data_IF_031854062265
#
_entry.id   IF_031854062265
#
_cell.length_a   1.000
_cell.length_b   1.000
_cell.length_c   1.000
_cell.angle_alpha   90.00
_cell.angle_beta   90.00
_cell.angle_gamma   90.00
#
_symmetry.space_group_name_H-M   'P 1'
#
loop_
_entity.id
_entity.type
_entity.pdbx_description
1 polymer ?
#
# COMPACT_ATOMS: atom_id res chain seq x y z
N UNK A 1 20.76 13.02 75.03
CA UNK A 1 20.61 14.31 76.11
C UNK A 1 20.77 15.14 75.10
N UNK A 2 19.51 16.43 75.00
CA UNK A 2 19.01 17.53 75.52
C UNK A 2 20.93 18.12 75.24
N UNK A 3 20.74 19.41 74.49
CA UNK A 3 19.73 20.42 74.61
C UNK A 3 20.00 21.54 73.75
N UNK A 4 19.57 22.86 72.85
CA UNK A 4 18.81 23.45 72.97
C UNK A 4 19.85 24.86 72.40
N UNK A 5 19.61 26.09 71.30
CA UNK A 5 19.14 26.75 71.82
C UNK A 5 19.55 28.10 70.84
N UNK A 6 18.57 28.84 70.14
CA UNK A 6 18.92 30.30 70.10
C UNK A 6 19.73 30.99 68.65
N UNK A 7 18.23 31.10 67.29
CA UNK A 7 18.20 32.54 67.43
C UNK A 7 18.60 33.59 66.15
N UNK A 8 18.94 33.93 65.67
CA UNK A 8 18.95 34.99 65.46
C UNK A 8 18.11 35.14 63.73
N UNK A 9 16.37 36.09 64.44
CA UNK A 9 15.82 36.21 63.81
C UNK A 9 15.60 37.71 62.47
N UNK A 10 16.09 37.81 61.35
CA UNK A 10 15.68 39.01 60.75
C UNK A 10 14.78 39.21 59.79
N UNK A 11 13.52 39.89 60.03
CA UNK A 11 12.23 39.99 59.49
C UNK A 11 11.58 40.93 58.24
N UNK A 12 11.14 40.55 57.74
CA UNK A 12 10.02 41.09 56.41
C UNK A 12 11.22 41.76 55.51
N UNK A 13 10.46 41.98 53.86
CA UNK A 13 9.74 42.59 53.43
C UNK A 13 8.73 41.80 52.48
N UNK A 14 7.55 42.39 52.87
CA UNK A 14 6.20 41.50 51.74
C UNK A 14 6.28 42.38 50.31
N UNK A 15 6.04 41.47 49.44
CA UNK A 15 5.22 41.84 48.34
C UNK A 15 4.13 41.48 47.94
N UNK A 16 2.63 41.98 47.88
CA UNK A 16 1.62 41.01 47.62
C UNK A 16 1.39 41.23 46.44
N UNK A 17 0.08 40.49 45.87
CA UNK A 17 -0.88 39.69 44.87
C UNK A 17 -0.53 39.44 43.16
N UNK A 18 -1.13 38.28 43.37
CA UNK A 18 -2.27 37.52 43.20
C UNK A 18 -2.36 37.86 41.76
N UNK A 19 -3.02 36.91 40.55
CA UNK A 19 -4.08 36.41 40.93
C UNK A 19 -3.77 35.32 39.42
N UNK A 20 -4.58 33.57 40.31
CA UNK A 20 -4.99 33.04 39.01
C UNK A 20 -4.22 32.60 37.80
N UNK A 21 -3.80 31.93 37.45
CA UNK A 21 -4.18 30.60 36.33
C UNK A 21 -3.69 29.22 36.32
N UNK A 22 -4.62 28.75 35.93
CA UNK A 22 -4.59 27.18 36.20
C UNK A 22 -3.87 26.19 35.34
N UNK A 23 -3.00 24.91 35.92
CA UNK A 23 -3.07 23.75 35.79
C UNK A 23 -2.24 23.80 34.28
N UNK A 24 -0.76 23.58 34.12
CA UNK A 24 -0.06 22.69 33.27
C UNK A 24 0.00 21.72 33.69
N UNK A 25 -1.45 20.66 32.75
CA UNK A 25 -1.28 19.33 32.41
C UNK A 25 -0.14 19.22 31.52
N UNK A 26 1.18 18.51 31.71
CA UNK A 26 2.20 17.82 30.98
C UNK A 26 1.53 16.68 29.80
N UNK A 27 0.97 17.30 28.62
CA UNK A 27 0.59 16.15 27.87
C UNK A 27 2.58 15.75 27.02
N UNK A 28 2.05 14.72 27.13
CA UNK A 28 3.25 13.56 26.41
C UNK A 28 3.10 14.02 24.89
N UNK A 29 3.90 14.73 24.48
CA UNK A 29 4.08 14.40 22.54
C UNK A 29 4.27 13.81 21.99
N UNK A 30 3.82 12.59 21.99
CA UNK A 30 3.56 11.43 20.90
C UNK A 30 4.66 12.14 19.63
N UNK A 31 5.46 11.51 19.27
CA UNK A 31 6.02 11.58 18.11
C UNK A 31 5.40 10.76 16.83
N UNK A 32 4.90 11.54 16.28
CA UNK A 32 3.65 11.02 15.34
C UNK A 32 4.85 11.58 14.32
N UNK A 33 5.85 10.89 13.65
CA UNK A 33 6.55 10.91 12.47
C UNK A 33 5.47 11.20 11.20
N UNK A 34 5.36 12.92 10.79
CA UNK A 34 4.82 13.29 9.86
C UNK A 34 5.89 12.87 9.03
N UNK A 35 5.02 11.78 8.00
CA UNK A 35 5.84 11.19 6.53
C UNK A 35 5.24 12.10 5.48
N UNK A 36 5.77 12.97 4.93
CA UNK A 36 5.89 14.08 3.82
C UNK A 36 5.65 12.90 2.63
N UNK A 37 4.34 13.40 1.68
CA UNK A 37 4.72 12.38 0.27
C UNK A 37 6.06 12.94 -0.23
N UNK A 38 7.49 11.69 -0.23
CA UNK A 38 8.60 12.19 -1.02
C UNK A 38 7.95 12.44 -2.43
N UNK A 39 8.09 13.09 -3.36
CA UNK A 39 7.87 13.36 -4.93
C UNK A 39 9.43 12.80 -5.69
N UNK A 40 9.42 11.78 -6.20
CA UNK A 40 10.74 11.47 -6.93
C UNK A 40 10.27 12.23 -8.30
N UNK A 41 11.92 12.87 -8.45
CA UNK A 41 12.55 12.91 -9.94
C UNK A 41 13.54 11.94 -10.16
N UNK A 42 13.26 11.19 -11.57
CA UNK A 42 14.29 10.38 -11.89
C UNK A 42 14.68 10.02 -13.10
N UNK A 43 15.82 9.77 -13.87
CA UNK A 43 15.87 9.39 -15.30
C UNK A 43 16.07 8.45 -15.67
N UNK A 44 15.52 7.12 -16.64
CA UNK A 44 15.34 5.97 -16.85
C UNK A 44 17.05 5.71 -17.29
N UNK A 45 17.66 5.33 -16.77
CA UNK A 45 19.14 3.85 -17.45
C UNK A 45 18.68 2.81 -17.90
N UNK A 46 18.18 2.06 -17.56
CA UNK A 46 17.52 0.68 -17.68
C UNK A 46 16.72 0.63 -17.60
N UNK A 47 16.19 -0.30 -18.52
CA UNK A 47 14.40 -1.26 -18.35
C UNK A 47 14.63 -2.65 -18.80
N UNK A 48 13.76 -3.39 -18.19
CA UNK A 48 13.98 -4.50 -18.18
C UNK A 48 12.88 -5.38 -18.25
N UNK A 49 12.12 -5.93 -19.28
CA UNK A 49 10.78 -5.96 -19.47
C UNK A 49 10.39 -7.38 -19.06
N UNK A 50 9.27 -7.47 -18.52
CA UNK A 50 8.53 -8.99 -18.15
C UNK A 50 7.44 -8.91 -18.70
N UNK A 51 6.44 -10.34 -18.21
CA UNK A 51 5.42 -10.54 -18.60
C UNK A 51 4.45 -9.27 -18.22
N UNK A 52 4.58 -8.57 -16.74
CA UNK A 52 3.73 -8.32 -15.81
C UNK A 52 4.60 -6.34 -15.54
N UNK A 53 5.52 -6.13 -15.12
CA UNK A 53 6.13 -5.09 -14.81
C UNK A 53 7.15 -5.11 -15.84
N UNK A 54 7.61 -3.59 -15.43
CA UNK A 54 9.06 -2.78 -16.13
C UNK A 54 10.01 -2.61 -15.11
N UNK A 55 11.09 -3.63 -15.10
CA UNK A 55 12.10 -3.56 -13.90
C UNK A 55 13.23 -2.22 -14.81
N UNK A 56 12.92 -1.16 -13.51
CA UNK A 56 13.68 -0.07 -14.35
C UNK A 56 14.82 0.23 -13.38
N UNK A 57 15.99 0.62 -13.96
CA UNK A 57 17.36 1.06 -13.15
C UNK A 57 17.01 3.17 -13.16
N UNK A 58 16.99 3.31 -12.29
CA UNK A 58 17.11 4.93 -12.83
C UNK A 58 17.86 5.77 -11.98
N UNK A 59 18.04 7.22 -12.09
CA UNK A 59 19.04 7.71 -11.22
C UNK A 59 18.26 8.93 -10.86
N UNK A 60 18.82 9.36 -9.62
CA UNK A 60 17.93 10.59 -8.66
C UNK A 60 19.29 11.20 -8.07
N UNK A 61 19.42 12.27 -8.63
CA UNK A 61 20.19 13.24 -7.34
C UNK A 61 21.72 12.65 -6.89
N UNK A 62 22.25 11.61 -8.27
CA UNK A 62 23.70 11.11 -8.77
C UNK A 62 23.37 9.64 -7.92
N UNK A 63 22.40 9.32 -7.22
CA UNK A 63 21.58 7.66 -6.69
C UNK A 63 21.44 6.70 -7.65
N UNK A 64 21.94 5.62 -7.32
CA UNK A 64 21.13 4.63 -8.73
C UNK A 64 20.33 3.27 -7.90
N UNK A 65 18.74 3.13 -7.84
CA UNK A 65 18.46 2.26 -7.95
C UNK A 65 17.45 1.75 -8.40
N UNK A 66 16.90 0.42 -8.38
CA UNK A 66 15.56 -0.51 -9.12
C UNK A 66 14.11 0.06 -8.28
N UNK A 67 13.45 0.39 -9.40
CA UNK A 67 12.10 0.62 -9.08
C UNK A 67 11.44 -0.69 -10.45
N UNK A 68 10.02 -0.87 -9.90
CA UNK A 68 9.44 -1.97 -10.31
C UNK A 68 7.74 -1.00 -11.02
N UNK A 69 7.78 -1.05 -12.34
CA UNK A 69 6.20 -0.15 -11.86
C UNK A 69 5.06 -1.31 -13.24
N UNK A 70 4.09 -1.55 -13.28
CA UNK A 70 3.45 -2.00 -14.05
C UNK A 70 3.70 -1.53 -15.79
N UNK A 71 3.82 -2.90 -16.37
CA UNK A 71 4.35 -3.00 -17.40
C UNK A 71 4.46 -1.50 -18.40
N UNK A 72 5.39 -0.97 -18.94
CA UNK A 72 5.66 0.27 -19.46
C UNK A 72 6.60 0.05 -20.76
N UNK A 73 6.02 0.70 -21.39
CA UNK A 73 7.57 0.81 -23.06
C UNK A 73 7.92 2.28 -22.92
N UNK A 74 9.42 2.33 -22.35
CA UNK A 74 10.28 3.81 -22.45
C UNK A 74 11.13 3.88 -22.51
N UNK A 75 12.03 4.57 -23.24
CA UNK A 75 13.20 4.36 -23.71
C UNK A 75 14.11 4.97 -22.96
N UNK A 76 15.72 4.69 -22.14
CA UNK A 76 16.25 4.91 -21.58
C UNK A 76 16.83 6.60 -21.76
N UNK A 77 17.28 7.18 -21.08
CA UNK A 77 17.00 8.96 -20.74
C UNK A 77 15.75 9.53 -20.59
N UNK A 78 14.32 9.05 -20.45
CA UNK A 78 13.91 9.35 -20.10
C UNK A 78 13.53 9.48 -18.59
N UNK A 79 12.83 10.69 -18.20
CA UNK A 79 12.51 11.72 -16.93
C UNK A 79 11.13 11.65 -16.51
N UNK A 80 10.92 11.31 -15.71
CA UNK A 80 9.50 10.86 -14.80
C UNK A 80 9.54 11.32 -13.62
N UNK A 81 8.18 11.34 -12.88
CA UNK A 81 7.84 11.76 -11.28
C UNK A 81 7.30 10.58 -11.21
N UNK A 82 7.54 10.46 -9.61
CA UNK A 82 6.31 9.27 -9.41
C UNK A 82 6.31 9.97 -7.68
N UNK A 83 5.30 9.30 -6.96
CA UNK A 83 5.28 9.58 -5.72
C UNK A 83 5.49 8.62 -4.95
N UNK A 84 5.95 8.04 -3.49
CA UNK A 84 5.78 7.08 -2.44
C UNK A 84 6.68 5.96 -3.23
N UNK A 85 6.12 4.65 -3.55
CA UNK A 85 6.72 3.35 -3.69
C UNK A 85 7.08 2.97 -2.77
N UNK A 86 6.77 1.59 -2.99
CA UNK A 86 6.84 0.31 -1.28
C UNK A 86 8.51 -0.65 -1.61
N UNK A 87 9.03 -0.33 -0.68
CA UNK A 87 10.56 -0.59 -0.72
C UNK A 87 10.63 -2.34 -0.48
N UNK A 88 10.97 -2.83 -1.15
CA UNK A 88 11.54 -4.00 -1.17
C UNK A 88 12.78 -4.72 -1.16
N UNK A 89 13.39 -5.34 0.58
CA UNK A 89 15.09 -5.60 0.45
C UNK A 89 14.58 -7.25 0.05
N UNK A 90 15.61 -7.37 -0.49
CA UNK A 90 15.78 -8.85 -0.67
C UNK A 90 14.83 -9.76 -1.61
N UNK A 91 14.36 -8.53 -2.45
CA UNK A 91 13.29 -9.18 -3.19
C UNK A 91 14.11 -10.27 -5.03
N UNK A 92 13.27 -11.35 -4.63
CA UNK A 92 13.33 -12.20 -5.53
C UNK A 92 12.69 -12.06 -6.52
N UNK A 93 13.15 -11.58 -8.13
CA UNK A 93 12.05 -11.74 -9.44
C UNK A 93 12.98 -13.28 -10.06
N UNK A 94 11.40 -14.07 -9.33
CA UNK A 94 12.20 -15.49 -10.50
C UNK A 94 11.94 -15.38 -12.04
N UNK A 95 10.76 -14.51 -12.49
CA UNK A 95 10.91 -14.47 -14.05
C UNK A 95 12.61 -13.87 -14.57
N UNK A 96 13.01 -13.05 -13.73
CA UNK A 96 14.08 -12.42 -14.00
C UNK A 96 15.35 -13.17 -13.28
N UNK A 97 15.02 -14.35 -13.28
CA UNK A 97 16.24 -14.79 -12.41
C UNK A 97 17.15 -14.14 -11.49
N UNK A 98 16.72 -13.49 -10.95
CA UNK A 98 17.47 -12.52 -10.14
C UNK A 98 17.38 -11.98 -9.09
N UNK A 99 17.85 -11.70 -7.67
CA UNK A 99 18.01 -10.83 -6.46
C UNK A 99 17.93 -9.64 -6.57
N UNK A 100 17.15 -8.59 -6.11
CA UNK A 100 17.22 -7.13 -6.12
C UNK A 100 17.57 -7.10 -4.22
N UNK A 101 18.56 -6.48 -3.90
CA UNK A 101 18.99 -5.89 -2.91
C UNK A 101 18.08 -4.82 -2.22
N UNK A 102 17.52 -4.08 -3.29
CA UNK A 102 16.82 -3.37 -2.95
C UNK A 102 15.70 -2.82 -3.81
N UNK A 103 14.66 -2.60 -3.85
CA UNK A 103 13.83 -2.39 -5.56
C UNK A 103 12.44 -1.62 -4.52
N UNK A 104 12.54 -0.69 -5.63
CA UNK A 104 11.30 0.46 -4.88
C UNK A 104 9.75 -0.22 -6.42
N UNK A 105 8.86 -0.69 -5.23
CA UNK A 105 7.34 -0.83 -6.39
C UNK A 105 7.11 0.18 -6.28
N UNK A 106 6.73 0.83 -7.42
CA UNK A 106 5.74 1.94 -7.81
C UNK A 106 4.57 2.07 -8.34
N UNK A 107 3.90 2.55 -8.20
CA UNK A 107 2.14 2.44 -8.77
C UNK A 107 1.75 3.23 -10.10
N UNK A 108 1.99 4.36 -9.71
CA UNK A 108 2.20 5.27 -10.82
C UNK A 108 3.24 6.14 -11.23
N UNK A 109 3.67 6.39 -12.37
CA UNK A 109 4.95 7.41 -13.17
C UNK A 109 3.88 8.24 -13.91
N UNK A 110 4.88 9.40 -14.01
CA UNK A 110 4.11 10.53 -14.39
C UNK A 110 5.08 11.52 -15.52
N UNK A 111 4.90 11.81 -16.39
CA UNK A 111 6.13 13.16 -17.05
C UNK A 111 5.79 14.40 -16.73
N UNK A 112 4.63 14.59 -15.97
CA UNK A 112 4.34 16.29 -15.56
C UNK A 112 5.12 16.24 -13.80
N UNK A 113 5.63 17.38 -13.42
CA UNK A 113 5.59 17.61 -12.35
C UNK A 113 4.57 17.27 -11.49
N UNK A 114 4.71 16.15 -10.23
CA UNK A 114 3.68 16.44 -9.18
C UNK A 114 3.76 18.08 -8.13
N UNK A 115 2.57 18.18 -8.63
CA UNK A 115 2.52 19.51 -7.23
C UNK A 115 1.69 19.28 -5.98
N UNK A 116 1.92 19.43 -4.72
CA UNK A 116 1.62 19.23 -3.55
C UNK A 116 -0.36 19.62 -3.41
N UNK A 117 -0.70 20.16 -4.39
CA UNK A 117 -2.13 20.47 -4.75
C UNK A 117 -3.26 20.19 -5.65
N UNK A 118 -2.38 19.15 -6.31
CA UNK A 118 -3.08 18.90 -7.36
C UNK A 118 -3.91 17.69 -6.96
N UNK A 119 -3.50 17.18 -5.80
CA UNK A 119 -4.69 15.62 -5.48
C UNK A 119 -5.54 16.10 -4.79
N UNK A 120 -6.15 17.08 -4.35
CA UNK A 120 -7.64 17.50 -3.80
C UNK A 120 -8.63 17.51 -4.83
N UNK A 121 -8.10 17.45 -6.06
CA UNK A 121 -9.41 17.44 -7.39
C UNK A 121 -9.53 15.90 -8.04
N UNK A 122 -8.65 14.69 -7.84
CA UNK A 122 -8.67 13.46 -7.96
C UNK A 122 -9.73 12.75 -6.76
N UNK A 123 -10.71 13.61 -6.48
CA UNK A 123 -11.67 12.84 -5.53
C UNK A 123 -12.52 12.29 -6.84
N UNK A 124 -12.58 10.64 -6.72
CA UNK A 124 -13.42 9.88 -7.29
C UNK A 124 -12.23 8.97 -8.93
N UNK A 125 -11.84 8.09 -7.98
CA UNK A 125 -11.33 7.56 -8.98
C UNK A 125 -9.37 7.42 -8.98
N UNK A 126 -8.95 6.47 -8.29
CA UNK A 126 -7.50 6.22 -8.88
C UNK A 126 -7.76 5.43 -10.04
N UNK A 127 -6.80 5.44 -10.95
CA UNK A 127 -6.57 4.57 -12.08
C UNK A 127 -7.24 2.69 -11.63
N UNK A 128 -8.50 2.82 -11.99
CA UNK A 128 -8.95 1.40 -12.07
C UNK A 128 -8.12 0.50 -12.60
N UNK A 129 -7.18 -0.68 -11.59
CA UNK A 129 -5.95 -0.78 -12.28
C UNK A 129 -6.67 -1.53 -13.42
N UNK A 130 -5.71 -1.25 -14.53
CA UNK A 130 -6.43 -2.12 -16.11
C UNK A 130 -5.96 -3.69 -16.36
N UNK A 131 -6.77 -3.74 -15.05
CA UNK A 131 -6.76 -5.75 -15.84
C UNK A 131 -8.14 -5.78 -16.87
N UNK A 132 -7.83 -5.67 -18.15
CA UNK A 132 -9.04 -6.21 -19.40
C UNK A 132 -9.97 -7.19 -18.64
N UNK A 133 -10.87 -5.95 -18.39
CA UNK A 133 -11.88 -7.10 -18.24
C UNK A 133 -12.47 -8.33 -19.20
N UNK A 134 -12.18 -9.58 -18.53
CA UNK A 134 -12.54 -10.64 -20.10
C UNK A 134 -13.75 -10.92 -19.79
N UNK A 135 -14.33 -11.78 -20.87
CA UNK A 135 -15.40 -11.98 -20.67
C UNK A 135 -15.50 -13.75 -20.10
N UNK A 136 -15.61 -13.66 -19.14
CA UNK A 136 -15.37 -15.16 -18.33
C UNK A 136 -16.86 -15.45 -18.08
N UNK A 137 -16.66 -16.93 -18.94
CA UNK A 137 -18.02 -17.41 -18.34
C UNK A 137 -17.93 -18.65 -17.35
N UNK A 138 -18.22 -18.75 -16.21
CA UNK A 138 -17.68 -19.27 -15.34
C UNK A 138 -18.61 -20.19 -13.84
N UNK A 139 -18.81 -20.99 -14.16
CA UNK A 139 -20.15 -21.83 -13.37
C UNK A 139 -18.80 -21.72 -11.78
N UNK A 140 -19.89 -20.78 -11.13
CA UNK A 140 -20.11 -20.58 -9.48
C UNK A 140 -20.21 -21.38 -8.36
N UNK A 141 -19.79 -22.06 -8.23
CA UNK A 141 -19.77 -23.73 -7.09
C UNK A 141 -20.91 -23.28 -5.82
N UNK A 142 -21.72 -23.56 -5.64
CA UNK A 142 -23.00 -23.18 -4.59
C UNK A 142 -22.43 -22.96 -3.56
N UNK A 143 -22.43 -21.97 -3.17
CA UNK A 143 -21.67 -21.41 -1.58
C UNK A 143 -20.45 -20.84 -1.32
N UNK A 144 -20.12 -20.39 -2.85
CA UNK A 144 -19.27 -19.36 -3.10
C UNK A 144 -19.85 -17.84 -3.24
N UNK A 145 -18.89 -17.06 -2.84
CA UNK A 145 -19.20 -15.77 -3.13
C UNK A 145 -19.09 -15.28 -4.46
N UNK A 146 -19.56 -14.22 -5.20
CA UNK A 146 -19.14 -14.14 -6.46
C UNK A 146 -18.17 -12.51 -5.93
N UNK A 147 -17.42 -12.31 -7.08
CA UNK A 147 -16.41 -10.64 -7.34
C UNK A 147 -17.33 -9.56 -6.48
N UNK A 148 -18.83 -9.50 -8.03
CA UNK A 148 -20.08 -8.68 -7.37
C UNK A 148 -20.41 -8.55 -6.09
N UNK A 149 -20.71 -9.77 -5.56
CA UNK A 149 -21.21 -9.44 -3.86
C UNK A 149 -20.09 -8.91 -3.07
N UNK A 150 -19.23 -9.61 -3.21
CA UNK A 150 -17.25 -9.15 -2.20
C UNK A 150 -17.91 -7.62 -2.43
N UNK A 151 -17.76 -6.73 -3.58
CA UNK A 151 -17.52 -5.38 -3.66
C UNK A 151 -18.88 -4.44 -3.15
N UNK A 152 -20.02 -5.18 -3.80
CA UNK A 152 -21.37 -4.53 -2.85
C UNK A 152 -21.27 -4.04 -1.66
N UNK A 153 -21.14 -5.19 -1.08
CA UNK A 153 -21.07 -6.13 0.59
C UNK A 153 -20.03 -5.75 0.83
N UNK A 154 -19.18 -4.96 0.84
CA UNK A 154 -18.09 -5.04 0.92
C UNK A 154 -17.63 -4.68 2.60
N UNK A 155 -18.77 -3.59 3.08
CA UNK A 155 -18.95 -3.36 4.42
C UNK A 155 -19.01 -4.53 5.54
N UNK A 156 -19.97 -5.36 5.14
CA UNK A 156 -20.45 -6.24 6.11
C UNK A 156 -19.65 -7.71 5.60
N UNK A 157 -18.96 -7.53 4.81
CA UNK A 157 -18.02 -8.76 4.36
C UNK A 157 -16.74 -8.39 5.01
N UNK A 158 -16.45 -7.28 5.64
CA UNK A 158 -14.95 -7.05 5.86
C UNK A 158 -14.79 -7.89 7.50
N UNK A 159 -13.44 -7.91 7.29
CA UNK A 159 -13.10 -9.20 8.60
C UNK A 159 -13.95 -10.63 8.48
N UNK A 160 -14.20 -10.68 7.57
CA UNK A 160 -14.92 -11.94 7.29
C UNK A 160 -14.40 -13.16 6.56
N UNK A 161 -14.67 -14.26 7.02
CA UNK A 161 -13.72 -15.27 5.42
C UNK A 161 -14.79 -15.68 4.76
N UNK A 162 -15.04 -15.41 2.96
CA UNK A 162 -15.38 -16.04 2.13
C UNK A 162 -14.56 -17.11 1.10
N UNK A 163 -15.76 -17.69 0.74
CA UNK A 163 -15.63 -18.94 -0.55
C UNK A 163 -15.75 -18.09 -2.00
N UNK A 164 -14.22 -17.99 -2.74
CA UNK A 164 -14.52 -17.27 -3.91
C UNK A 164 -13.98 -18.15 -4.86
N UNK A 165 -14.85 -18.25 -5.85
CA UNK A 165 -14.25 -18.54 -7.58
C UNK A 165 -13.93 -17.67 -8.05
N UNK A 166 -12.91 -17.74 -9.09
CA UNK A 166 -12.74 -17.48 -10.27
C UNK A 166 -11.44 -17.58 -10.87
N UNK A 167 -11.12 -16.99 -11.75
CA UNK A 167 -10.26 -17.49 -12.95
C UNK A 167 -8.98 -16.30 -12.63
N UNK A 168 -8.10 -17.11 -12.49
CA UNK A 168 -6.38 -16.00 -12.34
C UNK A 168 -6.35 -15.56 -13.86
N UNK A 169 -6.15 -13.80 -13.57
CA UNK A 169 -6.05 -12.95 -14.92
C UNK A 169 -4.26 -12.66 -14.90
N UNK A 170 -4.28 -12.67 -13.55
CA UNK A 170 -2.73 -11.89 -12.82
C UNK A 170 -2.33 -12.69 -11.95
N UNK A 171 -0.82 -12.77 -11.98
CA UNK A 171 -0.16 -13.24 -11.11
C UNK A 171 1.15 -12.71 -10.66
N UNK A 172 1.87 -11.76 -9.22
CA UNK A 172 3.00 -11.21 -9.29
C UNK A 172 2.91 -12.17 -8.15
N UNK A 173 4.51 -12.70 -7.68
CA UNK A 173 5.05 -13.69 -6.65
C UNK A 173 6.30 -13.00 -5.67
N UNK A 174 6.06 -13.07 -4.89
CA UNK A 174 7.14 -13.14 -4.11
C UNK A 174 6.71 -10.81 -3.43
N UNK A 175 6.06 -10.51 -3.47
CA UNK A 175 5.74 -9.03 -3.42
C UNK A 175 5.54 -9.28 -1.31
N UNK A 176 6.23 -8.46 -0.92
CA UNK A 176 5.84 -9.00 0.79
C UNK A 176 5.55 -10.03 1.31
N UNK A 177 6.45 -10.90 0.56
CA UNK A 177 6.50 -12.35 1.05
C UNK A 177 5.35 -13.09 0.95
N UNK A 178 4.28 -12.38 -0.11
CA UNK A 178 3.09 -13.28 -0.75
C UNK A 178 3.15 -13.43 -1.91
N UNK A 179 2.52 -14.09 -2.60
CA UNK A 179 1.82 -13.97 -3.89
C UNK A 179 0.47 -13.44 -4.09
N UNK A 180 0.23 -12.48 -5.10
CA UNK A 180 -0.99 -11.23 -5.34
C UNK A 180 -1.27 -11.70 -6.77
N UNK A 181 -2.61 -12.47 -6.61
CA UNK A 181 -3.28 -13.09 -7.52
C UNK A 181 -4.59 -12.03 -7.67
N UNK A 182 -4.64 -11.79 -9.42
CA UNK A 182 -5.80 -11.38 -9.86
C UNK A 182 -7.01 -12.34 -10.41
N UNK A 183 -7.87 -12.62 -9.90
CA UNK A 183 -9.32 -13.45 -10.19
C UNK A 183 -10.43 -12.09 -10.83
N UNK A 184 -10.82 -12.88 -11.83
CA UNK A 184 -11.84 -12.42 -11.92
C UNK A 184 -13.04 -13.78 -12.57
N UNK A 185 -14.09 -13.50 -12.37
CA UNK A 185 -15.49 -14.39 -12.32
C UNK A 185 -16.48 -14.21 -13.36
N UNK A 186 -16.42 -13.08 -14.12
CA UNK A 186 -17.22 -12.74 -14.74
C UNK A 186 -18.24 -11.46 -14.71
N UNK A 187 -18.42 -11.99 -12.80
CA UNK A 187 -19.58 -10.48 -12.29
C UNK A 187 -18.64 -8.94 -12.41
N UNK A 188 -19.71 -8.08 -11.96
CA UNK A 188 -19.13 -6.87 -11.57
C UNK A 188 -20.10 -6.00 -10.45
N UNK A 189 -19.33 -5.22 -9.83
CA UNK A 189 -20.47 -4.37 -8.98
C UNK A 189 -19.31 -2.79 -9.73
N UNK A 190 -20.74 -1.80 -9.97
CA UNK A 190 -20.00 -0.51 -10.26
C UNK A 190 -18.89 -0.60 -11.18
N UNK A 191 -18.55 -1.81 -11.98
CA UNK A 191 -17.35 -1.77 -12.94
C UNK A 191 -15.99 -2.44 -11.75
N UNK A 192 -16.41 -2.57 -11.10
CA UNK A 192 -15.10 -3.16 -10.25
C UNK A 192 -15.92 -4.87 -10.60
N UNK A 193 -14.55 -5.24 -10.74
CA UNK A 193 -14.36 -6.86 -11.65
C UNK A 193 -13.58 -8.04 -11.32
N UNK A 194 -12.47 -6.95 -10.59
CA UNK A 194 -10.83 -8.21 -10.63
C UNK A 194 -10.86 -7.71 -8.76
N UNK A 195 -10.37 -9.08 -8.37
CA UNK A 195 -10.84 -8.84 -7.34
C UNK A 195 -8.82 -9.21 -6.78
N UNK A 196 -8.35 -8.47 -6.18
CA UNK A 196 -6.74 -9.19 -5.81
C UNK A 196 -6.77 -9.89 -4.28
N UNK A 197 -5.97 -11.07 -4.69
CA UNK A 197 -5.95 -12.16 -3.69
C UNK A 197 -4.60 -12.19 -3.24
N UNK A 198 -4.29 -12.37 -1.92
CA UNK A 198 -3.24 -12.67 -1.56
C UNK A 198 -3.45 -14.33 -0.69
N UNK A 199 -1.71 -14.75 -1.36
CA UNK A 199 -1.24 -16.36 -0.83
C UNK A 199 -0.37 -16.50 -1.03
N UNK A 200 0.47 -17.53 0.05
CA UNK A 200 1.52 -17.99 -0.29
C UNK A 200 1.87 -19.28 -1.09
N UNK A 201 0.21 -19.84 -1.98
CA UNK A 201 0.34 -20.48 -2.87
C UNK A 201 0.75 -20.02 -4.24
N UNK A 202 0.80 -21.01 -5.44
CA UNK A 202 1.60 -20.83 -6.45
C UNK A 202 0.31 -21.31 -7.43
N UNK A 203 0.55 -20.24 -8.35
CA UNK A 203 -0.78 -20.25 -9.03
C UNK A 203 0.21 -19.69 -10.84
N UNK A 204 -0.76 -19.70 -12.01
CA UNK A 204 -0.51 -19.63 -13.23
C UNK A 204 -2.08 -19.15 -14.03
N UNK A 205 -1.50 -17.83 -14.69
CA UNK A 205 -2.72 -17.34 -15.37
C UNK A 205 -3.67 -18.01 -16.46
N UNK A 206 -4.47 -18.13 -15.86
CA UNK A 206 -6.10 -18.99 -17.03
C UNK A 206 -6.23 -20.19 -15.60
N UNK A 207 -5.80 -20.68 -14.83
CA UNK A 207 -6.04 -21.27 -13.37
C UNK A 207 -7.58 -20.77 -13.18
N UNK A 208 -7.95 -22.04 -13.42
CA UNK A 208 -9.63 -21.62 -12.00
C UNK A 208 -9.49 -22.22 -10.85
N UNK A 209 -10.02 -21.38 -9.97
CA UNK A 209 -8.89 -21.63 -8.48
C UNK A 209 -10.55 -21.19 -7.49
N UNK A 210 -10.81 -22.15 -6.93
CA UNK A 210 -11.27 -21.60 -5.41
C UNK A 210 -10.51 -21.47 -4.15
N UNK A 211 -10.88 -19.88 -3.88
CA UNK A 211 -10.31 -19.45 -2.57
C UNK A 211 -11.07 -19.50 -1.33
N UNK A 212 -10.42 -19.45 -0.05
CA UNK A 212 -11.05 -19.26 0.83
C UNK A 212 -10.56 -17.93 1.83
N UNK A 213 -10.58 -17.20 2.02
CA UNK A 213 -9.61 -16.16 2.43
C UNK A 213 -10.13 -14.89 3.55
N UNK A 214 -9.69 -13.95 4.03
CA UNK A 214 -10.70 -12.90 4.83
C UNK A 214 -11.05 -11.75 3.99
N UNK A 215 -11.99 -10.98 3.87
CA UNK A 215 -12.27 -9.58 3.03
C UNK A 215 -11.89 -8.70 3.71
N UNK A 216 -11.38 -7.84 3.48
CA UNK A 216 -10.62 -6.63 4.19
C UNK A 216 -10.83 -5.70 3.03
N UNK A 217 -11.42 -4.64 3.76
CA UNK A 217 -11.72 -3.33 3.14
C UNK A 217 -10.97 -2.23 3.23
N UNK A 218 -10.47 -1.05 2.45
CA UNK A 218 -9.74 0.14 2.76
C UNK A 218 -8.29 -0.48 3.38
N UNK A 219 -7.79 -1.66 2.92
CA UNK A 219 -6.62 -1.78 2.66
C UNK A 219 -5.34 -1.35 2.50
N UNK A 220 -4.59 -0.44 3.21
CA UNK A 220 -3.37 0.34 3.00
C UNK A 220 -2.08 -0.47 3.24
N UNK A 221 -1.32 -0.44 2.28
CA UNK A 221 0.54 -0.46 2.45
C UNK A 221 1.02 -0.04 2.74
N UNK A 222 0.74 1.29 2.49
CA UNK A 222 1.82 2.57 2.26
C UNK A 222 2.02 2.80 0.78
N UNK A 223 2.26 4.01 0.71
CA UNK A 223 3.05 4.08 -0.76
C UNK A 223 2.43 4.28 -2.06
N UNK A 224 1.08 4.34 -1.75
CA UNK A 224 0.01 3.96 -2.58
C UNK A 224 -0.24 3.24 -2.85
N UNK A 225 -0.27 1.94 -2.30
CA UNK A 225 -0.79 0.52 -2.12
C UNK A 225 -2.17 0.48 -1.51
N UNK A 226 -3.15 0.97 -2.32
CA UNK A 226 -4.15 0.99 -1.41
C UNK A 226 -5.55 -0.15 -2.31
N UNK A 227 -6.31 -0.77 -1.15
CA UNK A 227 -7.31 -1.65 -1.85
C UNK A 227 -8.56 -1.16 -1.23
N UNK A 228 -9.63 -1.21 -2.48
CA UNK A 228 -10.58 -0.94 -1.79
C UNK A 228 -11.20 -2.05 -0.91
N UNK A 229 -10.86 -2.92 -1.68
CA UNK A 229 -11.39 -4.23 -0.76
C UNK A 229 -10.01 -5.42 -1.65
N UNK A 230 -9.57 -6.33 -0.62
CA UNK A 230 -8.51 -7.09 -1.21
C UNK A 230 -9.13 -8.46 -0.15
N UNK A 231 -8.93 -9.61 -0.93
CA UNK A 231 -8.92 -11.30 0.07
C UNK A 231 -7.39 -11.32 0.37
N UNK A 232 -7.53 -11.41 2.00
CA UNK A 232 -5.79 -11.32 2.33
C UNK A 232 -5.73 -13.57 3.03
N UNK A 233 -4.74 -13.48 2.48
CA UNK A 233 -3.75 -14.74 3.06
C UNK A 233 -4.69 -16.35 3.07
N UNK A 234 -5.13 -16.01 1.42
CA UNK A 234 -6.45 -17.13 1.08
C UNK A 234 -5.32 -18.32 1.00
N UNK A 235 -6.42 -19.35 0.95
CA UNK A 235 -5.95 -20.86 0.29
C UNK A 235 -6.67 -20.96 -0.39
N UNK A 236 -6.51 -22.04 -1.38
CA UNK A 236 -7.37 -23.03 -2.49
C UNK A 236 -7.89 -23.89 -1.47
N UNK A 237 -9.13 -24.28 -1.88
CA UNK A 237 -10.12 -25.41 -1.85
C UNK A 237 -9.34 -26.85 -2.65
#
# INVERSE_FOLDING_TARGET
MRTILSFLIAIFILSACNSNTANEQQSSKSEQANQEDIIHHVTLKEIIQTSVYSYMLVTEENTEYWIAVNKINLEPGFQFYFEGGLEMRDFESKELDRTFEKILFVETITDVPISSKSLTQAAHGMPKQSNTKNNIELEIPEGSTTIEQIFRDKDILNGKQVTVTGKVVKVNEGILKMNWIHIQDGTQNEGDFDLTVTTTEMFKVGDIVTFVGTVTKDKDYGHGYFYNVILEKAKSK
#
